data_IF_818693966827
#
_entry.id   IF_818693966827
#
_cell.length_a   1.000
_cell.length_b   1.000
_cell.length_c   1.000
_cell.angle_alpha   90.00
_cell.angle_beta   90.00
_cell.angle_gamma   90.00
#
_symmetry.space_group_name_H-M   'P 1'
#
loop_
_entity.id
_entity.type
_entity.pdbx_description
1 polymer ?
#
# COMPACT_ATOMS: atom_id res chain seq x y z
N UNK A 1 50.13 16.70 2.04
CA UNK A 1 50.31 15.26 0.97
C UNK A 1 48.93 14.86 1.53
N UNK A 2 47.70 15.74 0.96
CA UNK A 2 46.38 15.10 1.43
C UNK A 2 45.41 15.45 0.03
N UNK A 3 46.11 15.84 -1.17
CA UNK A 3 45.78 16.36 -2.15
C UNK A 3 45.03 14.89 -3.31
N UNK A 4 46.10 13.61 -2.90
CA UNK A 4 45.85 12.23 -3.71
C UNK A 4 44.79 11.46 -3.74
N UNK A 5 43.87 11.60 -2.68
CA UNK A 5 42.73 10.68 -2.39
C UNK A 5 41.50 10.95 -3.57
N UNK A 6 41.16 12.03 -3.45
CA UNK A 6 39.90 12.30 -4.40
C UNK A 6 40.25 12.40 -5.67
N UNK A 7 41.09 12.06 -6.29
CA UNK A 7 41.50 11.99 -7.74
C UNK A 7 41.00 10.19 -8.29
N UNK A 8 41.16 9.51 -7.59
CA UNK A 8 40.49 8.02 -7.76
C UNK A 8 38.88 7.77 -7.69
N UNK A 9 38.55 9.00 -7.14
CA UNK A 9 36.81 9.12 -7.38
C UNK A 9 35.78 9.43 -8.47
N UNK A 10 36.79 9.76 -9.93
CA UNK A 10 36.71 9.89 -11.12
C UNK A 10 35.81 11.57 -11.05
N UNK A 11 36.24 12.19 -10.08
CA UNK A 11 35.98 13.42 -9.31
C UNK A 11 36.10 14.81 -10.44
N UNK A 12 37.18 14.44 -11.46
CA UNK A 12 37.51 15.53 -12.78
C UNK A 12 36.58 16.04 -13.24
N UNK A 13 36.10 17.26 -12.65
CA UNK A 13 35.20 17.85 -13.32
C UNK A 13 33.61 17.79 -12.87
N UNK A 14 33.48 18.05 -11.82
CA UNK A 14 32.23 18.47 -11.22
C UNK A 14 31.84 19.90 -11.45
N UNK A 15 32.34 20.24 -12.64
CA UNK A 15 31.47 21.12 -13.53
C UNK A 15 30.18 20.53 -14.08
N UNK A 16 29.65 19.78 -13.49
CA UNK A 16 28.54 19.26 -13.60
C UNK A 16 27.32 20.28 -13.94
N UNK A 17 26.80 20.75 -15.21
CA UNK A 17 26.08 21.75 -16.05
C UNK A 17 24.53 21.44 -14.91
N UNK A 18 24.71 22.96 -14.23
CA UNK A 18 23.65 23.22 -13.31
C UNK A 18 22.20 22.38 -13.59
N UNK A 19 22.07 22.45 -14.99
CA UNK A 19 21.43 21.15 -14.89
C UNK A 19 21.19 20.00 -14.90
N UNK A 20 22.32 19.55 -15.14
CA UNK A 20 22.67 17.69 -14.49
C UNK A 20 22.59 17.61 -12.77
N UNK A 21 22.96 18.69 -12.47
CA UNK A 21 22.74 18.31 -10.80
C UNK A 21 21.63 19.07 -10.03
N UNK A 22 20.59 19.50 -11.00
CA UNK A 22 19.23 19.53 -10.73
C UNK A 22 18.22 18.13 -11.11
N UNK A 23 19.01 17.75 -12.33
CA UNK A 23 18.06 15.75 -12.61
C UNK A 23 18.53 15.45 -11.52
N UNK A 24 19.61 15.11 -11.15
CA UNK A 24 19.74 14.13 -10.10
C UNK A 24 19.34 14.29 -9.22
N UNK A 25 19.24 15.69 -8.12
CA UNK A 25 18.65 15.87 -7.48
C UNK A 25 17.03 15.60 -7.17
N UNK A 26 16.66 15.97 -8.69
CA UNK A 26 14.86 15.57 -8.81
C UNK A 26 14.88 14.25 -8.88
N UNK A 27 15.91 13.49 -9.99
CA UNK A 27 15.90 11.89 -9.65
C UNK A 27 15.38 11.50 -8.39
N UNK A 28 16.46 11.64 -7.21
CA UNK A 28 16.92 11.21 -6.45
C UNK A 28 15.81 11.68 -5.09
N UNK A 29 15.02 12.96 -5.34
CA UNK A 29 13.67 13.10 -4.13
C UNK A 29 12.36 12.04 -4.95
N UNK A 30 12.17 12.20 -6.51
CA UNK A 30 11.10 11.35 -6.71
C UNK A 30 12.12 9.90 -6.57
N UNK A 31 12.73 9.32 -6.36
CA UNK A 31 13.45 8.13 -5.54
C UNK A 31 12.93 7.85 -4.39
N UNK A 32 13.17 8.42 -3.74
CA UNK A 32 12.81 8.73 -1.86
C UNK A 32 11.30 8.99 -1.74
N UNK A 33 10.55 9.85 -2.29
CA UNK A 33 9.42 9.96 -2.43
C UNK A 33 8.18 8.69 -3.13
N UNK A 34 8.92 7.61 -4.09
CA UNK A 34 8.49 6.66 -4.39
C UNK A 34 8.91 5.49 -3.48
N UNK A 35 9.88 5.20 -3.02
CA UNK A 35 10.41 4.55 -1.97
C UNK A 35 9.65 4.96 -0.08
N UNK A 36 9.73 6.08 0.01
CA UNK A 36 8.89 6.43 1.27
C UNK A 36 6.73 5.59 0.93
N UNK A 37 6.60 5.98 -0.44
CA UNK A 37 5.12 5.51 -0.80
C UNK A 37 5.25 3.71 -0.85
N UNK A 38 6.24 3.03 -1.27
CA UNK A 38 6.15 1.50 -0.91
C UNK A 38 6.12 1.14 0.30
N UNK A 39 7.04 1.54 1.02
CA UNK A 39 7.66 1.76 2.39
C UNK A 39 6.08 1.54 3.38
N UNK A 40 5.58 2.75 2.92
CA UNK A 40 3.95 3.22 3.62
C UNK A 40 3.02 1.84 3.39
N UNK A 41 2.80 1.94 2.20
CA UNK A 41 2.13 0.92 1.63
C UNK A 41 2.42 -0.31 2.25
N UNK A 42 3.64 -0.89 2.32
CA UNK A 42 4.17 -2.33 3.05
C UNK A 42 3.82 -2.27 4.35
N UNK A 43 4.46 -1.40 5.47
CA UNK A 43 4.04 -0.87 6.92
C UNK A 43 2.40 -1.31 6.93
N UNK A 44 1.23 -0.63 5.69
CA UNK A 44 -0.07 -0.16 6.51
C UNK A 44 -0.37 -1.60 5.88
N UNK A 45 0.09 -2.47 4.96
CA UNK A 45 -0.09 -3.99 4.76
C UNK A 45 -0.27 -4.96 5.77
N UNK A 46 1.21 -4.71 6.49
CA UNK A 46 2.09 -5.55 7.23
C UNK A 46 1.04 -5.52 8.56
N UNK A 47 0.76 -4.35 9.02
CA UNK A 47 -0.14 -4.18 9.97
C UNK A 47 -1.77 -4.61 9.87
N UNK A 48 -2.29 -4.84 8.68
CA UNK A 48 -3.49 -5.24 8.67
C UNK A 48 -3.53 -6.85 7.85
N UNK A 49 -2.43 -7.36 8.15
CA UNK A 49 -2.82 -8.72 7.98
C UNK A 49 -3.24 -9.64 9.40
N UNK A 50 -3.06 -8.63 10.76
CA UNK A 50 -4.28 -9.20 11.99
C UNK A 50 -5.25 -9.58 11.87
N UNK A 51 -6.20 -8.86 10.36
CA UNK A 51 -7.45 -9.24 9.78
C UNK A 51 -7.80 -10.81 9.32
N UNK A 52 -8.59 -11.48 9.54
CA UNK A 52 -8.71 -12.72 8.56
C UNK A 52 -9.01 -11.98 7.58
N UNK A 53 -8.96 -12.59 6.43
CA UNK A 53 -8.72 -12.53 4.63
C UNK A 53 -9.70 -13.39 4.46
N UNK A 54 -11.11 -13.44 3.33
CA UNK A 54 -10.95 -14.75 2.50
C UNK A 54 -10.43 -14.52 1.93
N UNK A 55 -10.33 -16.25 0.88
CA UNK A 55 -9.46 -16.53 0.10
C UNK A 55 -9.54 -15.55 -1.40
N UNK A 56 -8.11 -14.92 -1.58
CA UNK A 56 -8.44 -14.23 -3.07
C UNK A 56 -8.38 -14.90 -4.41
N UNK A 57 -8.89 -14.21 -5.03
CA UNK A 57 -8.79 -14.83 -6.28
C UNK A 57 -7.65 -14.76 -7.00
N UNK A 58 -6.87 -13.73 -6.89
CA UNK A 58 -5.51 -13.98 -7.55
C UNK A 58 -5.09 -12.77 -6.61
N UNK A 59 -3.37 -13.34 -6.61
CA UNK A 59 -2.37 -12.54 -6.04
C UNK A 59 -2.61 -10.98 -6.13
N UNK A 60 -2.45 -10.43 -7.47
CA UNK A 60 -2.39 -9.31 -7.76
C UNK A 60 -3.69 -8.41 -7.63
N UNK A 61 -4.66 -9.26 -8.53
CA UNK A 61 -6.19 -8.57 -7.71
C UNK A 61 -7.11 -8.37 -6.72
N UNK A 62 -6.12 -9.05 -5.83
CA UNK A 62 -7.01 -9.59 -4.25
C UNK A 62 -8.26 -10.40 -4.61
N UNK A 63 -9.10 -9.55 -4.43
CA UNK A 63 -10.62 -9.74 -4.16
C UNK A 63 -11.37 -8.86 -5.27
N UNK A 64 -10.96 -8.59 -5.91
CA UNK A 64 -11.68 -7.54 -7.25
C UNK A 64 -12.42 -8.71 -8.35
N UNK A 65 -13.85 -8.72 -8.06
CA UNK A 65 -14.70 -9.41 -8.69
C UNK A 65 -15.30 -10.56 -7.85
N UNK A 66 -14.99 -10.73 -7.09
CA UNK A 66 -15.79 -11.99 -6.20
C UNK A 66 -16.84 -11.45 -5.73
N UNK A 67 -18.02 -10.22 -5.86
CA UNK A 67 -19.23 -9.53 -5.17
C UNK A 67 -19.43 -9.38 -6.49
N UNK A 68 -20.82 -9.84 -6.89
CA UNK A 68 -21.23 -9.84 -8.28
C UNK A 68 -22.79 -8.94 -7.34
N UNK A 69 -23.08 -7.96 -8.03
CA UNK A 69 -24.54 -7.46 -8.62
C UNK A 69 -25.71 -8.34 -8.60
N UNK A 70 -25.61 -9.45 -8.14
CA UNK A 70 -26.62 -10.44 -8.58
C UNK A 70 -26.98 -11.16 -7.29
N UNK A 71 -27.86 -12.18 -7.32
CA UNK A 71 -28.16 -12.81 -5.64
C UNK A 71 -26.95 -14.43 -5.55
N UNK A 72 -25.98 -14.58 -6.28
CA UNK A 72 -25.39 -15.43 -6.25
C UNK A 72 -24.45 -14.82 -5.00
N UNK A 73 -24.05 -12.98 -6.08
CA UNK A 73 -22.87 -11.99 -4.82
C UNK A 73 -23.79 -12.11 -3.72
N UNK A 74 -24.82 -11.67 -3.36
CA UNK A 74 -25.44 -11.62 -1.58
C UNK A 74 -25.54 -12.44 -1.42
N UNK A 75 -25.56 -13.90 -2.15
CA UNK A 75 -25.63 -14.74 -0.69
C UNK A 75 -23.79 -15.18 -0.74
N UNK A 76 -22.63 -14.95 -1.62
CA UNK A 76 -21.55 -14.84 -1.13
C UNK A 76 -21.34 -13.75 0.08
N UNK A 77 -22.03 -12.46 0.21
CA UNK A 77 -21.37 -12.07 1.28
C UNK A 77 -22.28 -12.19 2.57
N UNK A 78 -23.50 -12.88 2.13
CA UNK A 78 -24.02 -13.64 3.17
C UNK A 78 -22.81 -14.55 4.09
N UNK A 79 -22.71 -15.34 3.26
CA UNK A 79 -22.09 -16.80 4.07
C UNK A 79 -20.78 -16.51 4.43
N UNK A 80 -19.82 -15.28 3.97
CA UNK A 80 -18.73 -14.57 4.31
C UNK A 80 -18.81 -13.45 5.65
N UNK A 81 -20.28 -12.83 5.83
CA UNK A 81 -20.61 -12.02 7.27
C UNK A 81 -20.97 -13.68 8.31
N UNK A 82 -21.21 -14.85 7.80
CA UNK A 82 -21.42 -15.62 9.04
C UNK A 82 -19.90 -16.18 9.30
N UNK A 83 -19.14 -16.27 8.42
CA UNK A 83 -18.31 -16.84 8.67
C UNK A 83 -16.66 -15.79 9.35
N UNK A 84 -16.97 -14.64 8.91
CA UNK A 84 -16.30 -13.67 9.25
C UNK A 84 -16.89 -12.06 10.24
N UNK A 85 -17.18 -12.78 11.40
CA UNK A 85 -18.77 -12.38 12.34
C UNK A 85 -18.56 -10.56 12.81
N UNK A 86 -16.74 -10.16 12.46
CA UNK A 86 -16.65 -8.93 13.07
C UNK A 86 -15.86 -8.16 12.36
N UNK A 87 -14.64 -8.48 11.74
CA UNK A 87 -14.05 -7.90 11.05
C UNK A 87 -13.33 -8.37 9.96
N UNK A 88 -13.20 -8.29 8.83
CA UNK A 88 -12.17 -8.83 7.71
C UNK A 88 -11.88 -8.31 6.99
N UNK A 89 -10.44 -8.05 6.21
CA UNK A 89 -10.26 -7.76 5.36
C UNK A 89 -9.69 -8.02 3.55
N UNK A 90 -10.38 -6.84 3.00
CA UNK A 90 -10.10 -7.07 1.69
C UNK A 90 -8.95 -6.57 0.80
N UNK A 91 -8.12 -6.65 -0.08
CA UNK A 91 -8.01 -6.50 -0.96
C UNK A 91 -8.24 -5.85 -2.45
N UNK A 92 -8.19 -4.90 -2.77
CA UNK A 92 -9.12 -4.81 -4.36
C UNK A 92 -7.13 -3.94 -5.14
N UNK A 93 -6.56 -5.16 -5.45
CA UNK A 93 -5.60 -4.94 -6.22
C UNK A 93 -4.55 -4.71 -5.18
N UNK A 94 -3.16 -4.52 -5.51
CA UNK A 94 -2.10 -4.69 -4.53
C UNK A 94 -1.55 -3.69 -3.26
N UNK A 95 -2.67 -2.85 -3.41
CA UNK A 95 -1.94 -1.42 -3.01
C UNK A 95 -3.40 -0.67 -2.03
N UNK A 96 -4.61 -0.97 -2.28
CA UNK A 96 -6.11 -0.79 -1.64
C UNK A 96 -6.69 -1.84 -0.91
N UNK A 97 -6.60 -1.77 0.75
CA UNK A 97 -6.99 -2.72 1.21
C UNK A 97 -8.08 -1.54 1.55
N UNK A 98 -9.44 -2.66 1.94
CA UNK A 98 -10.78 -2.55 2.84
C UNK A 98 -10.79 -3.41 3.40
N UNK A 99 -11.25 -2.48 4.83
CA UNK A 99 -11.42 -3.24 6.18
C UNK A 99 -13.40 -3.18 5.82
N UNK A 100 -13.80 -4.76 6.23
CA UNK A 100 -15.06 -4.80 6.26
C UNK A 100 -15.89 -5.02 7.36
N UNK A 101 -16.58 -4.41 8.23
CA UNK A 101 -17.00 -4.43 9.34
C UNK A 101 -18.34 -5.16 9.77
N UNK A 102 -18.72 -6.33 9.97
CA UNK A 102 -20.08 -6.60 10.02
C UNK A 102 -20.39 -6.49 11.45
N UNK A 103 -20.02 -6.41 12.60
CA UNK A 103 -20.34 -6.69 13.26
C UNK A 103 -20.85 -5.20 14.19
N UNK A 104 -22.03 -4.82 14.63
CA UNK A 104 -22.29 -3.22 15.27
C UNK A 104 -21.00 -2.91 16.22
N UNK A 105 -20.90 -3.16 16.95
CA UNK A 105 -19.90 -3.26 17.74
C UNK A 105 -18.52 -2.28 17.28
N UNK A 106 -17.76 -2.71 16.27
CA UNK A 106 -17.30 -2.09 15.73
C UNK A 106 -17.58 -1.05 14.37
N UNK A 107 -18.63 -1.24 13.68
CA UNK A 107 -19.30 -0.40 13.20
C UNK A 107 -19.96 1.37 13.62
N UNK A 108 -20.32 1.12 14.80
CA UNK A 108 -21.08 1.96 15.93
C UNK A 108 -19.93 3.61 16.05
N UNK A 109 -18.85 2.70 16.74
CA UNK A 109 -17.86 3.77 17.10
C UNK A 109 -17.56 4.70 15.70
N UNK A 110 -17.41 4.04 14.86
CA UNK A 110 -16.69 4.65 13.43
C UNK A 110 -17.19 5.27 13.07
N UNK A 111 -18.83 4.87 12.57
CA UNK A 111 -19.99 6.04 12.88
C UNK A 111 -20.08 7.27 13.88
N UNK A 112 -19.86 7.46 14.74
CA UNK A 112 -19.57 8.24 15.96
C UNK A 112 -18.59 8.64 15.48
N UNK A 113 -17.48 8.94 15.18
CA UNK A 113 -16.82 9.68 15.27
C UNK A 113 -16.62 11.09 14.66
N UNK A 114 -16.32 11.73 14.89
CA UNK A 114 -16.09 13.27 14.28
C UNK A 114 -15.21 12.89 12.96
N UNK A 115 -15.71 13.80 11.92
CA UNK A 115 -15.30 13.70 10.30
C UNK A 115 -14.11 14.65 10.51
#
# INVERSE_FOLDING_TARGET
MLQLSLSWLGLGTLAASPWLLLLLLGASWLLARFLAWIYTIYDNSHRLRCFPQPPKRNWFWGHMGMVKSNEEGLRLIEELGHYFRDVHLWWMGPFYPVLRLVHPKYVAPLLQAPG
#
